data_IF_981627245529
#
_entry.id   IF_981627245529
#
_cell.length_a   1.000
_cell.length_b   1.000
_cell.length_c   1.000
_cell.angle_alpha   90.00
_cell.angle_beta   90.00
_cell.angle_gamma   90.00
#
_symmetry.space_group_name_H-M   'P 1'
#
loop_
_entity.id
_entity.type
_entity.pdbx_description
1 polymer ?
#
# COMPACT_ATOMS: atom_id res chain seq x y z
N UNK A 1 -13.35 -17.48 -7.23
CA UNK A 1 -13.05 -16.11 -8.30
C UNK A 1 -13.38 -14.74 -7.34
N UNK A 2 -12.31 -14.36 -7.84
CA UNK A 2 -11.83 -13.06 -7.05
C UNK A 2 -12.60 -11.96 -7.61
N UNK A 3 -13.47 -11.51 -6.82
CA UNK A 3 -14.07 -10.13 -7.32
C UNK A 3 -13.56 -8.96 -8.08
N UNK A 4 -13.44 -8.37 -9.17
CA UNK A 4 -12.77 -7.05 -9.74
C UNK A 4 -13.35 -5.68 -9.89
N UNK A 5 -14.50 -5.85 -9.42
CA UNK A 5 -15.44 -4.51 -9.63
C UNK A 5 -14.92 -3.62 -8.52
N UNK A 6 -14.06 -2.16 -9.31
CA UNK A 6 -13.53 -1.07 -8.64
C UNK A 6 -14.70 0.14 -8.55
N UNK A 7 -15.33 0.69 -7.23
CA UNK A 7 -16.57 1.78 -7.05
C UNK A 7 -15.48 3.07 -7.29
N UNK A 8 -15.70 3.76 -7.64
CA UNK A 8 -15.39 5.08 -7.46
C UNK A 8 -16.05 5.99 -6.63
N UNK A 9 -15.49 7.03 -6.21
CA UNK A 9 -16.07 8.59 -5.87
C UNK A 9 -15.40 9.65 -5.46
N UNK A 10 -15.41 10.88 -5.83
CA UNK A 10 -14.68 12.09 -5.66
C UNK A 10 -15.22 12.70 -4.67
N UNK A 11 -14.77 12.94 -3.86
CA UNK A 11 -15.22 13.95 -2.64
C UNK A 11 -14.25 15.24 -2.75
N UNK A 12 -14.93 16.45 -2.57
CA UNK A 12 -14.60 18.20 -2.63
C UNK A 12 -15.30 18.92 -1.77
N UNK A 13 -14.60 20.26 -1.58
CA UNK A 13 -14.91 20.90 -1.00
C UNK A 13 -16.10 21.64 -1.86
N UNK A 14 -16.98 22.53 -0.72
CA UNK A 14 -18.59 22.80 -1.29
C UNK A 14 -19.14 21.53 -1.28
N UNK A 15 -19.29 20.53 -0.87
CA UNK A 15 -20.39 19.34 -0.40
C UNK A 15 -20.28 18.30 -1.86
N UNK A 16 -19.28 18.39 -2.55
CA UNK A 16 -19.34 17.71 -4.15
C UNK A 16 -19.07 16.42 -3.74
N UNK A 17 -19.65 15.53 -3.86
CA UNK A 17 -19.99 14.06 -3.61
C UNK A 17 -20.54 13.52 -5.12
N UNK A 18 -19.76 13.07 -5.85
CA UNK A 18 -19.95 12.00 -7.24
C UNK A 18 -19.03 10.71 -7.11
N UNK A 19 -20.02 9.70 -7.07
CA UNK A 19 -19.99 8.16 -7.46
C UNK A 19 -20.29 6.99 -8.18
N UNK A 20 -19.88 6.62 -8.50
CA UNK A 20 -19.97 5.05 -9.39
C UNK A 20 -21.20 4.04 -9.14
N UNK A 21 -22.04 3.83 -9.40
CA UNK A 21 -23.46 3.04 -9.24
C UNK A 21 -23.00 1.34 -8.49
N UNK A 22 -22.07 1.47 -8.41
CA UNK A 22 -22.00 0.55 -7.25
C UNK A 22 -21.10 1.02 -6.32
N UNK A 23 -20.64 2.57 -5.81
CA UNK A 23 -20.38 2.66 -4.42
C UNK A 23 -21.67 2.65 -3.12
N UNK A 24 -21.25 1.90 -2.36
CA UNK A 24 -22.09 2.27 -1.90
C UNK A 24 -22.54 3.28 -0.37
N UNK A 25 -23.74 3.64 -0.32
CA UNK A 25 -23.70 4.74 0.19
C UNK A 25 -23.56 5.07 1.78
N UNK A 26 -23.20 3.92 2.15
CA UNK A 26 -22.77 3.65 3.93
C UNK A 26 -21.38 4.17 3.88
N UNK A 27 -20.66 3.91 2.64
CA UNK A 27 -19.42 4.60 2.60
C UNK A 27 -19.09 5.76 2.92
N UNK A 28 -19.51 6.53 2.60
CA UNK A 28 -19.65 8.29 2.54
C UNK A 28 -18.71 8.67 3.78
N UNK A 29 -19.21 8.41 4.94
CA UNK A 29 -18.68 8.25 6.44
C UNK A 29 -17.43 8.13 6.19
N UNK A 30 -17.28 6.93 6.22
CA UNK A 30 -15.40 6.35 6.03
C UNK A 30 -14.68 7.24 5.13
N UNK A 31 -15.26 7.98 4.05
CA UNK A 31 -14.62 8.76 2.83
C UNK A 31 -14.21 9.95 3.57
N UNK A 32 -15.65 10.79 4.18
CA UNK A 32 -15.32 12.14 4.71
C UNK A 32 -14.42 11.44 5.81
N UNK A 33 -14.16 10.49 6.60
CA UNK A 33 -13.11 11.04 7.96
C UNK A 33 -11.78 10.14 7.34
N UNK A 34 -11.43 10.06 5.82
CA UNK A 34 -10.46 9.75 5.56
C UNK A 34 -9.37 11.56 4.89
N UNK A 35 -11.05 11.95 4.02
CA UNK A 35 -10.19 13.57 4.16
C UNK A 35 -9.93 14.48 5.09
N UNK A 36 -10.37 13.90 6.33
CA UNK A 36 -10.35 14.70 7.59
C UNK A 36 -9.16 14.37 8.16
N UNK A 37 -8.58 12.90 7.95
CA UNK A 37 -8.12 12.68 8.48
C UNK A 37 -6.66 12.46 7.92
N UNK A 38 -6.66 12.98 6.34
CA UNK A 38 -5.68 13.74 5.45
C UNK A 38 -5.06 14.99 6.11
N UNK A 39 -5.48 15.98 7.04
CA UNK A 39 -5.50 16.77 7.71
C UNK A 39 -4.70 18.29 7.07
N UNK A 40 -4.95 18.18 5.64
CA UNK A 40 -4.83 19.30 5.05
C UNK A 40 -5.59 20.61 5.36
N UNK A 41 -4.75 22.02 5.50
CA UNK A 41 -5.37 23.17 6.17
C UNK A 41 -6.14 23.63 5.26
N UNK A 42 -6.98 24.12 5.62
CA UNK A 42 -8.51 24.84 4.84
C UNK A 42 -8.09 25.72 3.83
N UNK A 43 -6.96 26.54 3.68
CA UNK A 43 -5.83 27.73 2.88
C UNK A 43 -4.91 27.49 2.53
N UNK A 44 -4.63 25.84 2.58
CA UNK A 44 -3.16 25.62 1.23
C UNK A 44 -3.79 24.48 0.28
N UNK A 45 -3.07 25.33 -0.56
CA UNK A 45 -3.50 24.16 -2.32
C UNK A 45 -2.82 22.82 -1.99
N UNK A 46 -3.46 21.94 -2.08
CA UNK A 46 -2.94 20.21 -2.44
C UNK A 46 -2.62 20.06 -3.11
N UNK A 47 -1.12 19.42 -3.15
CA UNK A 47 -0.23 18.99 -4.63
C UNK A 47 -0.75 17.64 -5.11
N UNK A 48 -0.91 17.28 -6.32
CA UNK A 48 -1.24 16.27 -6.66
C UNK A 48 -0.39 15.60 -5.83
N UNK A 49 -1.15 14.50 -4.98
CA UNK A 49 -0.27 12.97 -4.38
C UNK A 49 -1.37 11.82 -4.25
N UNK A 50 -0.90 10.58 -4.19
CA UNK A 50 -1.39 9.54 -3.96
C UNK A 50 -1.09 8.71 -2.57
N UNK A 51 -2.47 8.23 -2.09
CA UNK A 51 -2.09 7.22 -1.07
C UNK A 51 -2.95 6.27 -0.92
N UNK A 52 -3.05 5.07 -0.32
CA UNK A 52 -3.49 3.81 -0.15
C UNK A 52 -3.90 3.49 1.47
N UNK A 53 -4.74 3.20 1.72
CA UNK A 53 -5.12 2.62 2.80
C UNK A 53 -6.23 1.22 3.11
N UNK A 54 -6.47 0.99 4.36
CA UNK A 54 -7.52 0.18 4.61
C UNK A 54 -9.22 0.91 4.23
N UNK A 55 -10.21 0.21 3.76
CA UNK A 55 -11.52 1.18 3.57
C UNK A 55 -12.30 0.04 4.16
N UNK A 56 -13.11 0.33 5.69
CA UNK A 56 -13.53 -0.63 6.29
C UNK A 56 -12.80 -2.24 6.27
N UNK A 57 -13.38 -3.17 6.43
CA UNK A 57 -12.89 -4.53 7.17
C UNK A 57 -12.19 -5.05 5.67
N UNK A 58 -13.14 -5.21 4.55
CA UNK A 58 -12.69 -5.81 3.58
C UNK A 58 -12.37 -4.95 2.44
N UNK A 59 -12.17 -3.98 2.33
CA UNK A 59 -11.98 -3.17 1.24
C UNK A 59 -10.48 -2.18 1.76
N UNK A 60 -9.75 -1.92 0.30
CA UNK A 60 -8.51 -1.02 0.43
C UNK A 60 -8.90 0.26 -0.53
N UNK A 61 -8.64 1.37 0.05
CA UNK A 61 -9.07 2.68 -1.24
C UNK A 61 -7.58 2.85 -1.64
N UNK A 62 -7.76 2.93 -2.90
CA UNK A 62 -6.24 4.22 -3.51
C UNK A 62 -6.85 5.52 -4.11
N UNK A 63 -6.50 6.92 -3.14
CA UNK A 63 -6.81 7.44 -3.24
C UNK A 63 -5.97 9.05 -4.06
N UNK A 64 -5.85 9.31 -5.09
CA UNK A 64 -5.47 10.09 -5.60
C UNK A 64 -6.48 12.12 -5.01
N UNK A 65 -5.57 12.80 -4.58
CA UNK A 65 -5.67 13.93 -4.68
C UNK A 65 -5.50 15.69 -5.35
N UNK A 66 -6.16 16.27 -5.37
CA UNK A 66 -6.05 17.28 -6.33
C UNK A 66 -6.07 18.24 -5.90
N UNK A 67 -5.69 19.77 -5.31
CA UNK A 67 -6.33 21.20 -4.94
C UNK A 67 -7.96 20.63 -4.33
N UNK A 68 -7.49 19.77 -2.82
CA UNK A 68 -8.87 19.19 -1.94
C UNK A 68 -9.97 19.03 -2.75
N UNK A 69 -9.45 17.96 -3.79
CA UNK A 69 -10.46 17.19 -4.48
C UNK A 69 -10.13 15.80 -4.32
N UNK A 70 -10.72 14.47 -3.64
CA UNK A 70 -10.50 13.41 -3.22
C UNK A 70 -10.89 12.09 -4.29
N UNK A 71 -10.29 11.84 -4.79
CA UNK A 71 -11.02 10.76 -5.56
C UNK A 71 -10.58 8.99 -5.12
N UNK A 72 -11.54 8.42 -4.62
CA UNK A 72 -11.41 7.31 -4.08
C UNK A 72 -11.56 6.17 -5.25
N UNK A 73 -10.45 5.12 -5.43
CA UNK A 73 -10.97 4.00 -5.72
C UNK A 73 -11.10 2.59 -5.09
N UNK A 74 -12.48 1.98 -4.55
CA UNK A 74 -12.31 1.17 -3.47
C UNK A 74 -12.54 0.08 -4.19
N UNK A 75 -11.64 -1.10 -3.58
CA UNK A 75 -11.32 -2.25 -3.98
C UNK A 75 -11.66 -3.47 -2.85
N UNK A 76 -12.28 -4.05 -3.85
CA UNK A 76 -12.06 -5.57 -2.73
C UNK A 76 -10.93 -5.81 -2.25
N UNK A 77 -10.72 -6.25 -0.61
CA UNK A 77 -9.55 -6.63 -0.19
C UNK A 77 -8.71 -7.84 -0.62
N UNK A 78 -9.71 -9.17 -1.34
CA UNK A 78 -9.13 -10.11 -2.08
C UNK A 78 -8.48 -9.53 -3.21
N UNK A 79 -9.02 -8.48 -4.03
CA UNK A 79 -8.06 -8.03 -5.35
C UNK A 79 -6.77 -7.23 -4.37
N UNK A 80 -6.88 -6.57 -3.82
CA UNK A 80 -5.71 -6.05 -3.68
C UNK A 80 -4.70 -6.88 -3.34
N UNK A 81 -4.92 -7.78 -2.31
CA UNK A 81 -4.01 -8.92 -1.97
C UNK A 81 -3.48 -9.71 -3.20
N UNK A 82 -3.72 -9.35 -4.18
CA UNK A 82 -3.13 -10.39 -5.35
C UNK A 82 -2.69 -9.42 -6.45
N UNK A 83 -3.38 -7.74 -6.49
CA UNK A 83 -2.45 -6.63 -6.85
C UNK A 83 -2.28 -5.29 -6.13
N UNK A 84 -0.92 -5.79 -5.20
CA UNK A 84 -0.73 -5.05 -4.12
C UNK A 84 0.27 -3.35 -4.03
N UNK A 85 -0.32 -3.17 -5.13
CA UNK A 85 0.32 -1.88 -5.80
C UNK A 85 -0.31 -0.48 -6.06
N UNK A 86 -0.62 0.06 -5.12
CA UNK A 86 -1.52 1.49 -5.44
C UNK A 86 -0.96 2.61 -6.80
N UNK A 87 0.20 2.54 -6.62
CA UNK A 87 1.39 3.08 -8.40
C UNK A 87 0.41 2.65 -9.45
N UNK A 88 0.39 1.34 -9.64
CA UNK A 88 -0.21 0.90 -10.84
C UNK A 88 -1.68 0.71 -10.99
N UNK A 89 -2.55 0.38 -9.69
CA UNK A 89 -3.82 1.16 -9.58
C UNK A 89 -4.21 2.27 -10.52
N UNK A 90 -3.30 3.46 -9.68
CA UNK A 90 -4.20 5.01 -10.05
C UNK A 90 -3.50 4.56 -11.30
N UNK A 91 -2.29 4.40 -11.89
CA UNK A 91 -1.83 4.69 -13.24
C UNK A 91 -2.99 4.16 -14.14
N UNK A 92 -3.33 3.14 -14.19
CA UNK A 92 -4.55 2.57 -14.95
C UNK A 92 -5.39 2.83 -14.78
N UNK A 93 -5.93 3.96 -14.19
CA UNK A 93 -7.69 4.13 -13.95
C UNK A 93 -7.15 6.00 -13.11
N UNK A 94 -6.60 6.59 -14.35
CA UNK A 94 -6.43 8.31 -13.79
C UNK A 94 -7.57 8.98 -13.96
N UNK A 95 -7.59 9.46 -12.56
CA UNK A 95 -8.83 10.55 -12.37
C UNK A 95 -9.18 11.48 -13.42
N UNK A 96 -10.79 11.59 -13.70
CA UNK A 96 -11.20 12.78 -14.68
C UNK A 96 -11.60 13.59 -13.84
N UNK A 97 -11.10 14.31 -13.04
CA UNK A 97 -11.31 15.67 -12.19
C UNK A 97 -12.42 16.46 -12.97
N UNK A 98 -12.72 16.75 -14.61
CA UNK A 98 -13.59 17.86 -14.81
C UNK A 98 -15.27 16.41 -14.81
N UNK A 99 -14.94 15.49 -14.41
CA UNK A 99 -16.52 14.61 -14.43
C UNK A 99 -17.78 15.92 -13.53
N UNK A 100 -18.71 15.61 -14.58
CA UNK A 100 -19.78 16.79 -13.82
C UNK A 100 -21.10 15.62 -13.50
N UNK A 101 -20.84 14.57 -13.60
CA UNK A 101 -21.87 13.57 -14.04
C UNK A 101 -21.76 12.03 -12.81
N UNK A 102 -22.47 11.05 -13.38
CA UNK A 102 -22.19 10.00 -12.34
C UNK A 102 -20.89 9.51 -12.65
N UNK A 103 -20.22 8.69 -11.80
CA UNK A 103 -18.58 8.07 -12.45
C UNK A 103 -19.08 6.78 -13.24
N UNK A 104 -18.12 6.34 -13.65
CA UNK A 104 -18.47 5.09 -13.93
C UNK A 104 -17.73 4.25 -13.42
N UNK A 105 -18.27 2.87 -13.58
CA UNK A 105 -17.97 1.91 -12.63
C UNK A 105 -16.83 0.75 -13.65
N UNK A 106 -15.51 0.62 -12.95
CA UNK A 106 -14.31 0.06 -13.10
C UNK A 106 -13.94 -1.42 -12.85
N UNK A 107 -13.40 -2.37 -13.46
CA UNK A 107 -13.13 -3.63 -13.28
C UNK A 107 -11.52 -3.50 -14.02
N UNK A 108 -10.92 -4.34 -12.61
CA UNK A 108 -9.45 -4.68 -13.36
C UNK A 108 -9.49 -5.79 -13.82
N UNK A 109 -8.84 -5.85 -14.95
CA UNK A 109 -8.74 -6.60 -16.53
C UNK A 109 -7.88 -7.80 -15.69
N UNK A 110 -8.81 -9.23 -16.21
CA UNK A 110 -7.74 -10.47 -16.13
C UNK A 110 -6.41 -10.70 -15.92
N UNK A 111 -5.66 -9.49 -16.68
CA UNK A 111 -4.00 -9.62 -16.47
C UNK A 111 -3.61 -9.20 -15.19
N UNK A 112 -2.74 -9.90 -14.68
CA UNK A 112 -1.47 -9.75 -13.66
C UNK A 112 -0.71 -8.66 -13.66
N UNK A 113 -0.49 -7.70 -12.57
CA UNK A 113 0.87 -7.26 -12.61
C UNK A 113 1.87 -7.33 -13.32
N UNK A 114 2.49 -6.67 -13.94
CA UNK A 114 4.14 -7.12 -14.63
C UNK A 114 4.76 -7.54 -13.71
N UNK A 115 6.00 -8.59 -13.74
CA UNK A 115 6.87 -8.87 -12.77
C UNK A 115 7.63 -7.63 -12.69
N UNK A 116 8.34 -7.53 -11.54
CA UNK A 116 9.60 -6.52 -11.15
C UNK A 116 10.96 -7.37 -11.37
N UNK A 117 11.54 -6.33 -12.75
CA UNK A 117 12.39 -7.28 -12.97
C UNK A 117 13.90 -6.98 -12.41
N UNK A 118 15.00 -7.61 -12.84
CA UNK A 118 16.00 -7.01 -12.23
C UNK A 118 16.73 -5.70 -12.66
N UNK A 119 16.30 -5.71 -14.28
CA UNK A 119 16.86 -3.87 -14.98
C UNK A 119 15.64 -3.12 -14.03
N UNK A 120 15.02 -2.97 -14.08
CA UNK A 120 14.01 -2.26 -13.44
C UNK A 120 14.62 -1.44 -11.35
N UNK A 121 15.15 -3.06 -10.91
CA UNK A 121 15.44 -2.73 -9.43
C UNK A 121 17.26 -2.18 -9.60
N UNK A 122 17.91 -2.67 -10.42
CA UNK A 122 18.94 -2.01 -10.61
C UNK A 122 18.94 -0.23 -10.78
N UNK A 123 17.74 -0.05 -12.24
CA UNK A 123 17.74 1.29 -12.32
C UNK A 123 17.45 1.94 -10.89
N UNK A 124 16.93 1.67 -10.06
CA UNK A 124 16.46 2.46 -8.61
C UNK A 124 17.91 2.13 -7.99
N UNK A 125 18.41 1.36 -7.67
CA UNK A 125 19.43 0.78 -7.05
C UNK A 125 20.70 2.15 -7.62
N UNK A 126 20.57 2.40 -8.93
CA UNK A 126 21.65 3.17 -9.56
C UNK A 126 21.21 5.00 -9.60
N UNK A 127 20.03 5.71 -9.66
CA UNK A 127 19.23 6.43 -9.45
C UNK A 127 18.70 6.84 -8.13
N UNK A 128 18.98 6.12 -7.20
CA UNK A 128 18.07 6.54 -5.73
C UNK A 128 19.01 6.45 -4.90
N UNK A 129 19.06 6.74 -3.74
CA UNK A 129 19.91 6.96 -2.26
C UNK A 129 19.94 5.49 -1.78
N UNK A 130 20.61 4.68 -1.97
CA UNK A 130 21.09 3.33 -1.64
C UNK A 130 20.65 3.33 -0.41
N UNK A 131 21.16 3.59 0.77
CA UNK A 131 21.29 3.74 2.48
C UNK A 131 19.57 4.07 2.10
N UNK A 132 18.93 4.87 2.13
CA UNK A 132 17.85 5.55 2.60
C UNK A 132 16.95 4.41 1.84
N UNK A 133 16.73 3.81 1.02
CA UNK A 133 16.06 2.78 -0.19
C UNK A 133 16.30 1.55 0.78
N UNK A 134 17.30 0.96 0.77
CA UNK A 134 16.98 -0.08 1.99
C UNK A 134 17.02 -0.06 3.18
N UNK A 135 17.62 0.84 3.84
CA UNK A 135 16.80 0.96 5.17
C UNK A 135 15.42 1.09 5.36
N UNK A 136 14.91 2.34 4.93
CA UNK A 136 13.25 1.80 4.82
C UNK A 136 12.91 0.68 4.01
N UNK A 137 13.73 0.33 3.57
CA UNK A 137 12.70 -1.26 2.62
C UNK A 137 12.84 -2.03 3.92
N UNK A 138 13.80 -2.31 4.59
CA UNK A 138 13.81 -3.34 5.94
C UNK A 138 12.65 -2.85 7.25
N UNK A 139 13.01 -1.42 7.28
CA UNK A 139 12.23 -1.04 8.38
C UNK A 139 10.56 -1.15 7.73
N UNK A 140 10.20 -1.36 6.76
CA UNK A 140 8.67 -1.49 6.61
C UNK A 140 8.44 -3.08 6.50
N UNK A 141 9.64 -4.16 5.84
CA UNK A 141 9.73 -5.63 6.13
C UNK A 141 9.79 -5.60 7.89
N UNK A 142 9.99 -5.02 8.60
CA UNK A 142 10.04 -5.42 9.76
C UNK A 142 8.62 -4.73 10.76
N UNK A 143 7.42 -4.24 9.80
CA UNK A 143 6.51 -3.65 9.95
C UNK A 143 6.73 -2.13 10.76
N UNK A 144 7.65 -1.11 10.96
CA UNK A 144 8.24 -0.38 11.12
C UNK A 144 7.07 0.71 9.91
N UNK A 145 7.46 1.66 10.57
CA UNK A 145 6.82 3.09 9.91
C UNK A 145 7.74 4.19 9.60
N UNK A 146 7.80 4.94 8.00
CA UNK A 146 8.58 5.91 8.21
C UNK A 146 8.02 7.22 7.64
N UNK A 147 8.49 7.91 8.42
CA UNK A 147 7.86 9.64 7.83
C UNK A 147 9.06 10.74 7.19
N UNK A 148 8.82 10.90 6.23
CA UNK A 148 10.01 12.03 5.10
C UNK A 148 9.39 13.23 5.31
N UNK A 149 10.16 14.29 5.37
CA UNK A 149 9.52 15.46 5.13
C UNK A 149 10.12 16.04 3.97
N UNK A 150 8.93 16.89 2.92
CA UNK A 150 9.74 17.42 1.60
C UNK A 150 8.62 18.60 1.71
N UNK A 151 9.07 19.66 0.77
CA UNK A 151 7.96 20.62 0.92
C UNK A 151 6.99 20.25 -0.46
N UNK A 152 7.28 19.13 -1.48
CA UNK A 152 6.16 18.66 -2.32
C UNK A 152 6.25 17.33 -2.40
N UNK A 153 5.18 16.02 -2.94
CA UNK A 153 4.80 15.13 -2.79
C UNK A 153 6.25 14.66 -3.53
N UNK A 154 6.48 13.54 -2.98
CA UNK A 154 7.50 12.61 -3.24
C UNK A 154 7.18 10.88 -4.08
N UNK A 155 6.50 11.03 -5.22
CA UNK A 155 5.94 9.47 -5.81
C UNK A 155 7.44 9.02 -6.58
N UNK A 156 8.29 9.44 -7.15
CA UNK A 156 9.29 8.75 -7.06
C UNK A 156 9.88 8.13 -6.04
N UNK A 157 10.31 8.39 -5.41
CA UNK A 157 10.86 7.81 -3.82
C UNK A 157 9.49 6.67 -2.81
N UNK A 158 8.81 7.28 -2.94
CA UNK A 158 7.41 6.41 -2.74
C UNK A 158 7.69 4.62 -3.40
N UNK A 159 7.47 5.22 -5.08
CA UNK A 159 7.55 4.21 -5.51
C UNK A 159 8.77 3.22 -6.20
N UNK A 160 10.17 3.85 -5.62
CA UNK A 160 11.46 3.18 -5.49
C UNK A 160 11.54 2.04 -4.14
N UNK A 161 10.82 2.68 -3.60
CA UNK A 161 10.81 1.75 -2.03
C UNK A 161 9.85 0.85 -2.76
N UNK A 162 8.78 1.06 -3.14
CA UNK A 162 7.45 0.19 -3.11
C UNK A 162 8.11 -0.53 -3.78
N UNK A 163 8.82 -0.95 -5.15
CA UNK A 163 9.23 -1.69 -5.81
C UNK A 163 10.55 -2.63 -5.05
N UNK A 164 10.90 -2.06 -4.09
CA UNK A 164 12.36 -2.98 -3.31
C UNK A 164 11.28 -3.98 -2.48
N UNK A 165 9.91 -3.93 -1.85
CA UNK A 165 9.34 -4.56 -0.87
C UNK A 165 8.64 -5.41 -1.08
N UNK A 166 9.05 -6.87 -0.47
CA UNK A 166 7.95 -8.59 -1.12
C UNK A 166 6.79 -8.22 -1.05
N UNK A 167 6.32 -8.83 -1.53
CA UNK A 167 4.54 -9.10 -2.07
C UNK A 167 4.00 -8.95 -0.50
N UNK A 168 4.31 -9.52 0.58
CA UNK A 168 3.89 -9.75 1.57
C UNK A 168 3.56 -8.24 2.54
N UNK A 169 4.64 -7.95 2.19
CA UNK A 169 4.81 -6.76 2.87
C UNK A 169 4.14 -5.63 1.72
N UNK A 170 3.96 -5.31 1.06
CA UNK A 170 2.74 -4.58 -0.09
C UNK A 170 1.63 -4.54 0.63
N UNK A 171 0.99 -5.82 1.01
CA UNK A 171 -0.20 -6.15 1.05
C UNK A 171 -0.44 -5.23 2.69
N UNK A 172 0.11 -4.87 3.31
CA UNK A 172 -0.02 -4.70 4.65
C UNK A 172 0.21 -3.28 5.12
N UNK A 173 0.98 -2.83 4.00
CA UNK A 173 1.67 -1.52 4.37
C UNK A 173 1.16 -0.63 3.43
N UNK A 174 0.98 0.70 3.88
CA UNK A 174 0.49 1.55 3.36
C UNK A 174 1.14 3.00 2.87
N UNK A 175 1.44 3.13 1.69
CA UNK A 175 2.07 4.25 1.29
C UNK A 175 1.28 5.82 1.35
N UNK A 176 1.76 6.66 1.70
CA UNK A 176 1.38 8.41 0.73
C UNK A 176 2.59 9.09 0.59
N UNK A 177 2.45 9.26 -0.82
CA UNK A 177 3.36 10.49 -1.36
C UNK A 177 3.32 11.91 -0.62
N UNK A 178 2.55 11.91 -0.44
CA UNK A 178 1.72 12.93 0.20
C UNK A 178 0.81 13.26 1.36
N UNK A 179 1.31 13.29 2.32
CA UNK A 179 0.14 13.83 3.25
C UNK A 179 0.12 14.87 4.45
N UNK A 180 -0.54 15.58 5.24
CA UNK A 180 -0.17 16.86 6.38
C UNK A 180 -0.75 15.82 7.59
N UNK A 181 -0.96 14.77 7.92
CA UNK A 181 -0.91 14.34 9.09
C UNK A 181 -0.81 12.73 8.94
N UNK A 182 0.11 12.17 9.93
CA UNK A 182 -0.27 10.59 10.18
C UNK A 182 -1.12 10.00 10.73
N UNK A 183 -2.17 10.58 10.70
CA UNK A 183 -3.52 10.01 11.93
C UNK A 183 -4.01 8.85 10.88
N UNK A 184 -4.20 8.60 10.02
CA UNK A 184 -4.59 7.42 8.85
C UNK A 184 -3.28 6.42 9.12
N UNK A 185 -2.29 6.13 9.56
CA UNK A 185 -1.22 4.95 10.30
C UNK A 185 -0.80 4.55 9.39
N UNK A 186 -0.64 5.39 8.13
CA UNK A 186 0.41 4.96 6.95
C UNK A 186 1.73 4.02 6.97
N UNK A 187 2.22 3.24 6.70
CA UNK A 187 3.75 2.75 7.07
C UNK A 187 4.78 3.53 6.23
N UNK A 188 4.33 4.35 5.40
CA UNK A 188 5.58 5.15 4.67
C UNK A 188 4.93 6.62 4.10
N UNK A 189 5.26 7.97 4.99
CA UNK A 189 4.28 8.67 4.56
C UNK A 189 5.63 9.91 4.08
N UNK A 190 5.29 10.98 3.06
CA UNK A 190 6.24 12.36 2.89
C UNK A 190 4.99 13.19 3.75
N UNK A 191 5.40 13.88 4.78
CA UNK A 191 5.11 15.74 4.83
C UNK A 191 5.38 16.47 4.64
N UNK A 192 4.76 17.95 4.89
CA UNK A 192 5.21 19.14 4.43
C UNK A 192 5.87 19.34 5.52
N UNK A 193 5.97 18.79 6.66
CA UNK A 193 6.62 19.22 8.49
C UNK A 193 6.80 18.41 9.27
N UNK A 194 7.91 18.10 9.66
CA UNK A 194 7.62 17.01 11.28
C UNK A 194 7.11 17.75 12.72
N UNK A 195 6.00 17.56 13.53
CA UNK A 195 5.56 17.77 14.09
C UNK A 195 7.09 17.80 15.10
N UNK A 196 7.29 19.11 16.51
CA UNK A 196 8.29 18.61 17.32
C UNK A 196 7.68 17.68 18.12
N UNK A 197 8.93 17.32 18.48
CA UNK A 197 8.89 15.84 18.62
C UNK A 197 9.27 14.39 18.12
N UNK A 198 8.45 14.90 17.05
CA UNK A 198 8.33 13.83 15.92
C UNK A 198 6.98 13.38 16.21
N UNK A 199 6.81 12.04 15.00
CA UNK A 199 5.63 11.11 15.48
C UNK A 199 5.57 10.03 16.24
N UNK A 200 4.84 9.14 16.90
CA UNK A 200 5.30 7.87 17.82
C UNK A 200 5.35 7.09 16.92
N UNK A 201 6.10 6.46 16.62
CA UNK A 201 6.34 4.84 16.12
C UNK A 201 7.01 4.92 14.73
N UNK A 202 7.32 6.08 14.46
CA UNK A 202 8.04 6.39 13.22
C UNK A 202 9.51 6.90 12.83
N UNK A 203 9.96 6.13 11.83
CA UNK A 203 11.14 6.51 12.07
C UNK A 203 11.56 8.01 11.14
N UNK A 204 12.33 8.65 11.37
CA UNK A 204 12.85 9.67 10.43
C UNK A 204 13.53 9.40 9.34
N UNK A 205 14.03 10.10 8.41
CA UNK A 205 14.60 9.53 7.16
C UNK A 205 16.23 9.12 7.15
N UNK A 206 16.62 9.97 8.19
CA UNK A 206 17.60 9.88 8.67
C UNK A 206 18.28 8.48 9.60
N UNK A 207 17.17 8.41 10.66
CA UNK A 207 17.17 6.64 11.55
C UNK A 207 16.70 5.73 10.24
N UNK A 208 15.78 5.99 9.16
CA UNK A 208 15.73 5.06 7.94
C UNK A 208 16.97 4.48 7.16
N UNK A 209 18.04 5.47 6.96
CA UNK A 209 19.27 5.32 6.48
C UNK A 209 20.34 4.73 7.33
N UNK A 210 19.90 4.74 8.38
CA UNK A 210 21.01 4.45 9.52
C UNK A 210 20.52 2.73 10.28
N UNK A 211 19.48 2.42 9.01
CA UNK A 211 18.33 1.33 10.21
C UNK A 211 19.79 0.39 9.71
N UNK A 212 19.54 -0.89 10.72
CA UNK A 212 20.63 -1.93 10.78
C UNK A 212 20.67 -2.70 9.21
N UNK A 213 21.46 -3.45 8.42
CA UNK A 213 21.67 -3.89 6.90
C UNK A 213 21.11 -5.43 7.82
N UNK A 214 20.30 -5.62 6.62
CA UNK A 214 19.32 -7.04 7.03
C UNK A 214 19.98 -8.29 5.98
N UNK A 215 19.73 -9.44 6.35
CA UNK A 215 19.71 -9.93 5.17
C UNK A 215 18.82 -10.11 3.83
N UNK A 216 17.77 -9.71 4.16
CA UNK A 216 16.76 -9.52 2.94
C UNK A 216 17.90 -8.08 2.01
N UNK A 217 17.90 -7.06 2.80
CA UNK A 217 18.32 -6.23 1.62
C UNK A 217 19.79 -6.47 1.19
N UNK A 218 20.84 -7.28 1.33
CA UNK A 218 21.76 -7.87 1.00
C UNK A 218 21.72 -8.92 0.16
N UNK A 219 20.95 -9.57 0.15
CA UNK A 219 20.38 -10.63 -0.75
C UNK A 219 19.62 -10.52 -1.82
N UNK A 220 18.51 -8.91 -1.90
CA UNK A 220 18.35 -8.39 -2.87
C UNK A 220 19.15 -7.58 -3.98
N UNK A 221 20.43 -7.19 -3.26
CA UNK A 221 21.01 -6.19 -3.93
C UNK A 221 21.97 -7.21 -4.54
N UNK A 222 22.40 -8.55 -3.57
CA UNK A 222 23.37 -9.17 -4.53
C UNK A 222 22.85 -9.68 -5.89
N UNK A 223 21.47 -10.23 -5.64
CA UNK A 223 20.58 -10.60 -6.53
C UNK A 223 20.59 -9.95 -8.09
N UNK A 224 20.59 -8.70 -7.59
CA UNK A 224 20.41 -7.60 -8.89
C UNK A 224 21.70 -7.22 -9.21
N UNK A 225 22.97 -7.10 -8.60
CA UNK A 225 24.28 -7.21 -9.03
C UNK A 225 24.66 -8.21 -9.93
N UNK A 226 24.16 -9.55 -10.21
CA UNK A 226 24.79 -10.56 -10.29
C UNK A 226 23.24 -11.34 -11.68
N UNK A 227 22.26 -9.95 -11.94
CA UNK A 227 21.77 -10.69 -13.00
C UNK A 227 20.36 -11.47 -12.67
N UNK A 228 20.39 -11.87 -11.14
CA UNK A 228 19.64 -13.10 -10.79
C UNK A 228 18.09 -13.27 -11.00
N UNK A 229 17.21 -12.96 -11.79
CA UNK A 229 15.79 -12.78 -11.44
C UNK A 229 15.35 -13.84 -10.58
N UNK A 230 15.27 -15.05 -10.85
CA UNK A 230 15.15 -16.24 -9.74
C UNK A 230 15.30 -15.87 -8.32
N UNK A 231 15.92 -15.09 -8.16
CA UNK A 231 16.47 -14.95 -7.01
C UNK A 231 15.93 -13.84 -6.05
N UNK A 232 15.49 -12.70 -7.04
CA UNK A 232 14.40 -11.64 -7.00
C UNK A 232 13.15 -12.38 -7.03
N UNK A 233 12.86 -12.93 -7.65
CA UNK A 233 11.48 -13.84 -7.34
C UNK A 233 11.15 -14.34 -6.53
N UNK A 234 11.98 -15.15 -5.82
CA UNK A 234 12.29 -16.22 -4.86
C UNK A 234 11.44 -14.72 -3.60
N UNK A 235 12.94 -13.80 -3.05
CA UNK A 235 12.80 -12.96 -2.40
C UNK A 235 11.20 -12.27 -2.15
N UNK A 236 10.78 -11.69 -3.40
CA UNK A 236 9.46 -11.10 -3.41
C UNK A 236 8.21 -11.93 -3.11
N UNK A 237 8.50 -13.44 -3.86
CA UNK A 237 7.36 -14.74 -3.39
C UNK A 237 7.04 -14.66 -1.48
N UNK A 238 8.44 -14.27 -1.07
CA UNK A 238 8.64 -14.80 -0.04
C UNK A 238 7.89 -14.15 1.60
N UNK A 239 6.50 -15.20 2.20
CA UNK A 239 5.70 -15.09 2.70
C UNK A 239 6.07 -14.55 3.95
N UNK A 240 5.09 -13.94 4.74
CA UNK A 240 5.25 -12.74 6.11
C UNK A 240 5.41 -14.38 7.03
N UNK A 241 6.25 -14.25 8.43
CA UNK A 241 5.82 -15.11 9.34
C UNK A 241 4.47 -14.97 9.95
N UNK A 242 4.07 -13.82 9.54
CA UNK A 242 2.50 -13.89 9.85
C UNK A 242 1.98 -15.15 9.26
N UNK A 243 1.86 -15.23 8.15
CA UNK A 243 1.13 -15.75 7.39
C UNK A 243 1.72 -16.93 7.40
N UNK A 244 2.33 -17.84 7.25
CA UNK A 244 3.71 -18.81 7.84
C UNK A 244 2.51 -19.70 9.72
N UNK A 245 2.83 -18.81 10.46
CA UNK A 245 2.43 -18.78 11.90
C UNK A 245 0.44 -19.12 11.43
N UNK A 246 -0.16 -18.22 10.62
CA UNK A 246 -1.34 -18.46 10.16
C UNK A 246 -1.92 -20.22 9.40
N UNK A 247 -1.12 -19.90 8.79
CA UNK A 247 -1.00 -21.59 7.95
C UNK A 247 -0.65 -22.64 9.12
N UNK A 248 0.30 -22.55 9.75
CA UNK A 248 0.60 -23.26 10.84
C UNK A 248 -0.87 -23.58 11.46
N UNK A 249 -1.00 -22.84 12.19
CA UNK A 249 -2.74 -22.66 12.87
C UNK A 249 -3.70 -23.78 12.51
N UNK A 250 -3.85 -22.88 11.13
CA UNK A 250 -4.98 -23.65 10.39
C UNK A 250 -4.70 -25.28 10.16
N UNK A 251 -3.09 -25.76 9.93
CA UNK A 251 -2.62 -27.10 9.84
C UNK A 251 -3.30 -27.77 10.94
N UNK A 252 -2.57 -27.25 12.39
CA UNK A 252 -3.06 -28.11 13.98
C UNK A 252 -4.77 -27.76 13.62
N UNK A 253 -5.28 -27.05 13.61
CA UNK A 253 -6.82 -27.27 13.53
C UNK A 253 -7.31 -27.88 12.69
N UNK A 254 -7.14 -28.27 11.30
CA UNK A 254 -7.38 -29.32 10.81
C UNK A 254 -6.97 -30.03 10.85
N UNK A 255 -5.47 -30.94 11.33
CA UNK A 255 -5.50 -32.53 12.13
C UNK A 255 -6.22 -32.59 12.88
N UNK A 256 -6.95 -31.14 13.96
CA UNK A 256 -7.62 -31.93 15.32
C UNK A 256 -9.37 -32.13 15.03
N UNK A 257 -9.74 -31.63 13.92
CA UNK A 257 -10.75 -32.07 13.20
C UNK A 257 -10.43 -32.76 12.68
N UNK A 258 -9.87 -33.58 11.74
CA UNK A 258 -9.73 -34.80 11.63
C UNK A 258 -9.60 -35.75 12.23
N UNK A 259 -8.60 -35.84 13.32
CA UNK A 259 -8.52 -36.87 14.27
C UNK A 259 -9.61 -37.04 15.29
N UNK A 260 -10.38 -35.80 15.05
CA UNK A 260 -11.70 -35.98 15.97
C UNK A 260 -12.58 -36.85 14.99
N UNK A 261 -12.83 -36.66 13.53
CA UNK A 261 -14.02 -37.43 13.17
C UNK A 261 -13.30 -38.73 12.97
N UNK A 262 -12.04 -39.35 12.96
CA UNK A 262 -11.66 -40.25 12.64
C UNK A 262 -12.20 -41.51 14.23
N UNK A 263 -11.80 -40.50 15.53
CA UNK A 263 -12.60 -41.30 16.25
C UNK A 263 -14.28 -41.48 16.52
N UNK A 264 -14.27 -40.29 15.97
CA UNK A 264 -16.09 -40.71 16.10
C UNK A 264 -16.88 -41.84 14.90
N UNK A 265 -15.78 -42.27 13.97
CA UNK A 265 -16.03 -42.63 12.89
C UNK A 265 -15.88 -44.31 13.41
N UNK A 266 -14.42 -44.61 13.95
CA UNK A 266 -13.97 -45.63 14.81
C UNK A 266 -14.95 -46.16 16.15
N UNK A 267 -15.78 -45.21 16.16
CA UNK A 267 -16.94 -45.81 18.00
C UNK A 267 -18.00 -46.17 16.95
N UNK A 268 -18.65 -45.83 15.72
CA UNK A 268 -19.47 -46.94 15.29
C UNK A 268 -19.45 -47.93 14.19
#
# INVERSE_FOLDING_TARGET
>A
MIPRGIAQAILGDGGLFLHSADFDPDWRAEAERIVDGFGAPTNVAVPDCLFALPFGRRRVAVISVRARRFRFLVLPRALYDVIPDPFAIADRFPPRWESSGPLETYEWPEEPLPHRTVAQLDAVFKHGDGPLLLGACQTLVDSGRIAIVRDDPDPKLCRDIWNLLPDSTRRQTWPATFAYSAALGFGLVVLPTMPEGGIPGYLTEDQARDYPESRYERELQVAVENGDQRTVDRLFARRSSAETLRLAVWLVFGFGVLSLASRILMAW
#
